data_IF_246766519303
#
_entry.id   IF_246766519303
#
_cell.length_a   1.000
_cell.length_b   1.000
_cell.length_c   1.000
_cell.angle_alpha   90.00
_cell.angle_beta   90.00
_cell.angle_gamma   90.00
#
_symmetry.space_group_name_H-M   'P 1'
#
loop_
_entity.id
_entity.type
_entity.pdbx_description
1 polymer ?
#
# COMPACT_ATOMS: atom_id res chain seq x y z
N UNK A 1 -12.59 -8.93 -60.79
CA UNK A 1 -11.75 -9.84 -59.95
C UNK A 1 -11.53 -8.73 -58.88
N UNK A 2 -12.58 -9.17 -57.52
CA UNK A 2 -12.82 -8.19 -56.55
C UNK A 2 -12.33 -9.80 -55.56
N UNK A 3 -11.07 -9.91 -55.06
CA UNK A 3 -10.74 -10.90 -54.24
C UNK A 3 -9.64 -10.75 -52.71
N UNK A 4 -10.71 -11.03 -51.66
CA UNK A 4 -9.98 -10.87 -50.61
C UNK A 4 -8.95 -9.98 -50.17
N UNK A 5 -9.89 -8.62 -49.57
CA UNK A 5 -8.36 -7.93 -48.66
C UNK A 5 -9.06 -7.81 -47.08
N UNK A 6 -10.49 -8.44 -47.07
CA UNK A 6 -11.59 -8.57 -45.65
C UNK A 6 -10.53 -9.96 -45.00
N UNK A 7 -9.56 -10.45 -45.13
CA UNK A 7 -9.66 -11.62 -44.59
C UNK A 7 -8.55 -11.47 -43.17
N UNK A 8 -7.19 -10.53 -43.37
CA UNK A 8 -6.28 -9.66 -42.77
C UNK A 8 -6.96 -9.22 -41.46
N UNK A 9 -7.67 -8.06 -41.93
CA UNK A 9 -8.18 -7.17 -40.92
C UNK A 9 -9.44 -7.48 -39.77
N UNK A 10 -9.55 -8.61 -40.59
CA UNK A 10 -10.80 -9.34 -39.48
C UNK A 10 -10.04 -10.18 -38.38
N UNK A 11 -9.18 -11.29 -38.44
CA UNK A 11 -8.20 -11.96 -37.98
C UNK A 11 -7.28 -10.84 -36.84
N UNK A 12 -6.70 -9.41 -37.47
CA UNK A 12 -6.38 -8.63 -35.99
C UNK A 12 -7.60 -8.27 -35.59
N UNK A 13 -8.41 -7.94 -35.81
CA UNK A 13 -9.50 -7.41 -34.73
C UNK A 13 -10.04 -8.36 -33.66
N UNK A 14 -10.00 -9.77 -34.31
CA UNK A 14 -10.48 -10.97 -33.08
C UNK A 14 -8.72 -11.17 -32.41
N UNK A 15 -7.91 -11.46 -32.91
CA UNK A 15 -6.49 -10.97 -31.77
C UNK A 15 -6.35 -10.18 -31.26
N UNK A 16 -7.34 -8.54 -31.33
CA UNK A 16 -7.00 -7.84 -30.73
C UNK A 16 -8.72 -8.03 -28.98
N UNK A 17 -9.48 -8.47 -29.72
CA UNK A 17 -10.29 -8.86 -28.70
C UNK A 17 -9.90 -9.88 -27.31
N UNK A 18 -9.14 -10.90 -28.51
CA UNK A 18 -8.65 -11.82 -27.28
C UNK A 18 -7.72 -11.58 -26.16
N UNK A 19 -6.97 -10.46 -26.06
CA UNK A 19 -6.00 -9.88 -25.37
C UNK A 19 -6.62 -8.95 -24.01
N UNK A 20 -7.98 -8.88 -24.05
CA UNK A 20 -8.69 -8.41 -22.86
C UNK A 20 -9.64 -8.97 -22.12
N UNK A 21 -9.19 -10.54 -22.44
CA UNK A 21 -9.79 -11.21 -21.15
C UNK A 21 -8.84 -11.52 -19.97
N UNK A 22 -8.25 -10.42 -19.30
CA UNK A 22 -7.61 -10.61 -18.01
C UNK A 22 -8.77 -11.38 -17.76
N UNK A 23 -8.11 -12.45 -17.57
CA UNK A 23 -9.47 -13.23 -16.62
C UNK A 23 -9.29 -13.30 -15.01
N UNK A 24 -10.05 -12.09 -14.36
CA UNK A 24 -9.62 -12.09 -13.26
C UNK A 24 -10.19 -13.12 -12.40
N UNK A 25 -9.24 -14.44 -11.96
CA UNK A 25 -9.05 -15.98 -11.65
C UNK A 25 -8.79 -14.95 -10.33
N UNK A 26 -10.25 -14.94 -9.31
CA UNK A 26 -9.60 -14.87 -7.78
C UNK A 26 -9.25 -16.17 -7.24
N UNK A 27 -8.06 -16.50 -7.23
CA UNK A 27 -6.93 -17.30 -6.61
C UNK A 27 -7.61 -18.21 -5.69
N UNK A 28 -8.20 -19.31 -5.64
CA UNK A 28 -8.53 -20.23 -4.46
C UNK A 28 -8.27 -20.20 -3.14
N UNK A 29 -8.57 -19.76 -2.23
CA UNK A 29 -8.21 -20.06 -0.92
C UNK A 29 -9.00 -20.90 -0.20
N UNK A 30 -7.87 -21.74 0.50
CA UNK A 30 -8.42 -22.39 1.86
C UNK A 30 -9.70 -21.67 2.63
N UNK A 31 -10.36 -22.55 3.21
CA UNK A 31 -11.25 -21.90 4.15
C UNK A 31 -10.62 -21.36 5.28
N UNK A 32 -9.76 -21.86 5.76
CA UNK A 32 -8.83 -21.22 6.84
C UNK A 32 -7.42 -21.02 6.45
N UNK A 33 -7.25 -20.35 4.92
CA UNK A 33 -6.67 -19.26 5.39
C UNK A 33 -6.33 -18.25 4.37
N UNK A 34 -5.52 -16.82 4.60
CA UNK A 34 -6.22 -15.97 3.39
C UNK A 34 -4.85 -15.64 2.67
N UNK A 35 -5.32 -15.05 1.69
CA UNK A 35 -4.00 -14.77 0.35
C UNK A 35 -4.15 -13.10 0.08
N UNK A 36 -3.27 -12.47 0.22
CA UNK A 36 -3.26 -11.04 -0.14
C UNK A 36 -2.46 -10.94 -1.32
N UNK A 37 -2.82 -10.18 -2.59
CA UNK A 37 -1.82 -10.03 -3.48
C UNK A 37 -1.88 -8.49 -3.80
N UNK A 38 -0.37 -8.28 -4.36
CA UNK A 38 -0.22 -7.13 -4.23
C UNK A 38 -0.01 -6.19 -5.58
N UNK A 39 -0.23 -5.16 -6.43
CA UNK A 39 0.49 -4.38 -7.65
C UNK A 39 0.57 -2.85 -7.06
N UNK A 40 2.19 -2.76 -7.01
CA UNK A 40 2.36 -1.51 -6.84
C UNK A 40 3.11 -1.02 -7.66
N UNK A 41 2.69 -0.04 -8.62
CA UNK A 41 3.64 0.58 -9.63
C UNK A 41 4.10 1.69 -8.99
N UNK A 42 5.31 1.81 -9.95
CA UNK A 42 6.24 2.80 -9.71
C UNK A 42 7.14 2.36 -8.68
N UNK A 43 7.33 1.46 -7.92
CA UNK A 43 8.61 1.11 -6.84
C UNK A 43 9.17 0.15 -8.17
N UNK A 44 10.51 0.42 -6.91
CA UNK A 44 11.83 -0.52 -8.03
C UNK A 44 11.48 -2.06 -7.28
N UNK A 45 12.14 -2.80 -7.86
CA UNK A 45 12.21 -3.97 -7.71
C UNK A 45 13.02 -4.19 -6.19
N UNK A 46 13.21 -5.02 -5.07
CA UNK A 46 13.75 -5.44 -3.74
C UNK A 46 13.34 -4.70 -2.85
N UNK A 47 12.43 -3.88 -3.28
CA UNK A 47 11.86 -3.36 -1.74
C UNK A 47 11.12 -4.26 -1.30
N UNK A 48 11.31 -4.47 0.27
CA UNK A 48 10.92 -5.80 1.37
C UNK A 48 9.68 -4.66 1.89
N UNK A 49 8.25 -5.55 1.35
CA UNK A 49 6.79 -4.87 2.44
C UNK A 49 6.53 -6.04 3.28
N UNK A 50 6.43 -5.59 4.43
CA UNK A 50 6.01 -6.54 5.52
C UNK A 50 4.47 -6.74 5.99
N UNK A 51 3.87 -7.72 6.51
CA UNK A 51 2.42 -7.68 7.13
C UNK A 51 2.82 -8.12 8.75
N UNK A 52 2.31 -7.39 9.41
CA UNK A 52 2.44 -6.95 10.80
C UNK A 52 1.52 -7.07 11.98
N UNK A 53 1.37 -7.54 12.80
CA UNK A 53 0.18 -7.72 13.75
C UNK A 53 0.88 -6.87 14.44
N UNK A 54 -0.43 -6.04 15.36
CA UNK A 54 -0.12 -4.85 16.39
C UNK A 54 -0.85 -6.32 17.95
N UNK A 55 0.61 -6.37 18.39
CA UNK A 55 -0.07 -6.15 20.26
C UNK A 55 0.49 -5.87 21.14
N UNK A 56 -0.48 -4.73 21.50
CA UNK A 56 -0.15 -3.40 22.44
C UNK A 56 0.50 -2.60 21.69
N UNK A 57 1.08 -2.25 22.14
CA UNK A 57 2.51 -1.08 21.15
C UNK A 57 3.33 -1.98 21.00
N UNK A 58 3.62 -3.10 20.52
CA UNK A 58 4.61 -3.87 19.51
C UNK A 58 4.09 -4.00 18.61
N UNK A 59 5.18 -3.62 17.48
CA UNK A 59 4.40 -4.49 15.99
C UNK A 59 5.49 -5.49 15.34
N UNK A 60 4.51 -6.56 15.80
CA UNK A 60 5.46 -8.07 15.18
C UNK A 60 5.37 -8.48 13.49
N UNK A 61 6.27 -8.38 13.10
CA UNK A 61 6.46 -8.78 11.48
C UNK A 61 6.38 -10.42 11.43
N UNK A 62 4.56 -10.14 10.58
CA UNK A 62 4.71 -12.24 10.90
C UNK A 62 4.86 -12.52 9.17
N UNK A 63 4.52 -11.40 8.34
CA UNK A 63 5.44 -11.77 7.13
C UNK A 63 6.02 -11.11 6.15
N UNK A 64 6.92 -11.26 5.38
CA UNK A 64 7.98 -10.24 4.49
C UNK A 64 8.34 -11.45 3.13
N UNK A 65 7.62 -10.13 2.19
CA UNK A 65 7.67 -10.18 0.47
C UNK A 65 8.71 -9.04 0.05
N UNK A 66 9.09 -9.82 -0.98
CA UNK A 66 9.93 -8.77 -2.34
C UNK A 66 9.47 -8.90 -2.91
N UNK A 67 9.12 -7.11 -3.43
CA UNK A 67 8.57 -6.49 -4.34
C UNK A 67 9.28 -6.91 -5.97
N UNK A 68 8.54 -7.85 -6.52
CA UNK A 68 9.09 -8.03 -7.99
C UNK A 68 8.46 -8.16 -9.15
N UNK A 69 8.11 -6.85 -10.45
CA UNK A 69 7.93 -6.56 -11.18
C UNK A 69 6.76 -6.03 -10.49
N UNK A 70 7.09 -5.18 -9.12
CA UNK A 70 5.74 -4.47 -8.64
C UNK A 70 4.95 -5.57 -8.11
N UNK A 71 5.00 -6.50 -7.81
CA UNK A 71 4.19 -7.63 -7.11
C UNK A 71 5.13 -8.52 -5.97
N UNK A 72 3.88 -8.38 -4.80
CA UNK A 72 4.31 -9.11 -3.90
C UNK A 72 2.96 -9.99 -3.08
N UNK A 73 3.22 -11.14 -2.24
CA UNK A 73 1.95 -11.69 -1.97
C UNK A 73 2.54 -12.25 -0.70
N UNK A 74 1.41 -12.15 0.08
CA UNK A 74 1.27 -13.21 1.74
C UNK A 74 0.20 -13.94 1.42
N UNK A 75 0.47 -15.40 2.14
CA UNK A 75 -0.26 -16.23 2.51
C UNK A 75 -0.23 -17.15 3.35
N UNK A 76 -0.93 -17.16 4.50
CA UNK A 76 -1.06 -17.78 5.67
C UNK A 76 -2.29 -18.35 6.05
N UNK A 77 -2.16 -19.16 7.12
CA UNK A 77 -3.47 -19.51 8.08
C UNK A 77 -4.13 -18.64 8.82
N UNK A 78 -5.10 -18.40 9.16
CA UNK A 78 -5.96 -17.92 9.87
C UNK A 78 -7.82 -18.71 10.22
N UNK A 79 -7.48 -18.38 11.90
CA UNK A 79 -9.02 -19.02 12.34
C UNK A 79 -9.80 -17.60 12.64
N UNK A 80 -9.37 -16.55 12.62
CA UNK A 80 -10.49 -15.54 13.14
C UNK A 80 -10.20 -14.34 12.21
N UNK A 81 -11.30 -13.41 11.44
CA UNK A 81 -11.05 -11.67 10.83
C UNK A 81 -10.17 -11.36 11.91
N UNK A 82 -9.23 -10.17 11.70
CA UNK A 82 -8.73 -9.29 12.10
C UNK A 82 -7.64 -8.23 11.50
N UNK A 83 -7.49 -7.32 11.97
CA UNK A 83 -6.99 -6.35 11.39
C UNK A 83 -5.26 -6.39 11.28
N UNK A 84 -4.52 -6.25 9.88
CA UNK A 84 -2.86 -6.19 9.85
C UNK A 84 -2.51 -4.80 9.22
N UNK A 85 -1.26 -4.98 9.66
CA UNK A 85 -0.32 -3.40 8.61
C UNK A 85 -0.02 -4.52 7.89
N UNK A 86 0.48 -3.62 6.71
CA UNK A 86 0.72 -2.98 6.07
C UNK A 86 1.88 -2.13 5.41
N UNK A 87 3.30 -2.32 5.70
CA UNK A 87 4.53 -1.57 5.71
C UNK A 87 5.70 -1.83 5.62
N UNK A 88 6.58 -0.85 4.60
CA UNK A 88 8.12 -1.31 4.30
C UNK A 88 9.02 0.01 5.10
N UNK A 89 9.92 -0.79 5.57
CA UNK A 89 11.08 -0.28 6.50
C UNK A 89 12.07 0.65 5.11
N UNK A 90 11.70 0.67 3.78
CA UNK A 90 12.75 1.25 2.91
C UNK A 90 12.74 2.67 2.97
N UNK A 91 14.09 3.15 2.28
CA UNK A 91 13.61 4.70 2.90
C UNK A 91 13.14 5.30 1.87
N UNK A 92 12.55 6.68 1.95
CA UNK A 92 11.47 7.26 1.21
C UNK A 92 10.14 6.83 1.37
N UNK A 93 9.88 5.67 2.06
CA UNK A 93 8.28 4.90 2.40
C UNK A 93 7.79 6.11 3.85
N UNK A 94 7.00 6.18 4.07
CA UNK A 94 6.35 7.35 5.37
C UNK A 94 6.39 6.13 6.62
N UNK A 95 6.31 6.49 7.31
CA UNK A 95 6.81 5.81 8.83
C UNK A 95 5.54 5.44 9.37
N UNK A 96 4.73 4.84 8.14
CA UNK A 96 2.67 4.37 8.56
C UNK A 96 2.76 3.00 7.69
N UNK A 97 1.54 3.02 8.35
CA UNK A 97 0.66 1.49 7.53
C UNK A 97 -0.23 1.51 6.75
N UNK A 98 -0.43 0.24 5.93
CA UNK A 98 -1.95 0.62 5.13
C UNK A 98 -2.21 -0.68 6.60
N UNK A 99 -4.01 -0.04 7.16
CA UNK A 99 -4.79 -1.45 7.62
C UNK A 99 -5.30 -2.30 6.83
N UNK A 100 -5.67 -3.34 6.88
CA UNK A 100 -5.81 -4.42 5.92
C UNK A 100 -6.46 -5.33 6.58
N UNK A 101 -7.92 -5.63 6.54
CA UNK A 101 -8.69 -6.70 7.43
C UNK A 101 -8.91 -8.06 6.87
N UNK A 102 -8.19 -8.97 7.29
CA UNK A 102 -8.38 -10.08 7.04
C UNK A 102 -9.53 -11.01 7.45
N UNK A 103 -9.57 -12.30 6.79
CA UNK A 103 -10.63 -13.45 7.39
C UNK A 103 -9.99 -14.40 6.59
N UNK A 104 -10.51 -15.56 7.35
CA UNK A 104 -11.01 -16.87 6.71
C UNK A 104 -11.11 -17.25 5.72
N UNK A 105 -10.36 -17.82 4.63
CA UNK A 105 -11.08 -17.83 3.26
C UNK A 105 -10.96 -16.92 2.12
N UNK A 106 -10.43 -15.75 2.38
CA UNK A 106 -10.54 -14.81 1.81
C UNK A 106 -9.58 -13.97 1.14
N UNK A 107 -9.85 -13.56 0.03
CA UNK A 107 -9.21 -12.88 -1.33
C UNK A 107 -8.61 -11.64 -1.43
N UNK A 108 -7.51 -11.38 -1.02
CA UNK A 108 -7.50 -9.86 -0.83
C UNK A 108 -6.99 -9.38 -1.71
N UNK A 109 -7.02 -8.03 -2.73
CA UNK A 109 -5.95 -7.22 -3.78
C UNK A 109 -5.87 -6.00 -3.11
N UNK A 110 -4.28 -6.04 -3.20
CA UNK A 110 -3.92 -4.09 -3.06
C UNK A 110 -3.27 -3.90 -4.16
N UNK A 111 -3.98 -3.21 -4.41
CA UNK A 111 -3.24 -1.71 -5.66
C UNK A 111 -2.73 -0.41 -5.53
N UNK A 112 -1.67 0.11 -5.43
CA UNK A 112 -0.95 0.95 -5.53
C UNK A 112 0.15 1.61 -6.40
N UNK A 113 0.57 2.93 -6.41
CA UNK A 113 1.82 3.38 -7.06
C UNK A 113 2.38 3.84 -5.71
N UNK A 114 4.07 4.02 -6.01
CA UNK A 114 4.59 5.26 -5.18
C UNK A 114 4.61 4.26 -4.03
N UNK A 115 5.26 5.21 -3.18
CA UNK A 115 5.52 4.81 -1.41
C UNK A 115 4.57 5.54 -0.78
N UNK A 116 3.30 5.62 -1.47
CA UNK A 116 1.93 6.91 -0.69
C UNK A 116 1.43 5.10 0.22
N UNK A 117 1.66 4.68 0.80
CA UNK A 117 1.24 3.61 1.61
C UNK A 117 -0.47 3.68 1.67
N UNK A 118 -0.80 4.85 2.75
CA UNK A 118 -2.52 4.79 3.14
C UNK A 118 -3.17 5.35 1.61
N UNK A 119 -2.69 5.53 0.68
CA UNK A 119 -3.44 5.66 -0.18
C UNK A 119 -3.61 4.50 -1.38
N UNK A 120 -3.48 3.47 -1.16
CA UNK A 120 -3.07 2.01 -2.14
C UNK A 120 -4.90 1.17 -1.34
N UNK A 121 -5.32 1.18 -2.65
CA UNK A 121 -6.85 0.33 -2.53
C UNK A 121 -6.33 -0.90 -2.36
N UNK A 122 -7.17 -1.36 -0.98
CA UNK A 122 -7.86 -2.75 -0.95
C UNK A 122 -8.97 -3.13 -1.39
N UNK A 123 -9.23 -3.93 -2.19
CA UNK A 123 -10.38 -4.75 -2.47
C UNK A 123 -10.40 -6.14 -1.58
N UNK A 124 -11.21 -5.80 -1.04
CA UNK A 124 -11.78 -6.96 -0.30
C UNK A 124 -13.47 -7.72 0.26
N UNK A 125 -13.93 -8.94 -0.10
CA UNK A 125 -15.36 -8.83 0.04
C UNK A 125 -15.16 -9.06 1.98
N UNK A 126 -14.41 -8.71 3.07
CA UNK A 126 -14.38 -8.59 4.57
C UNK A 126 -15.05 -7.05 4.29
N UNK A 127 -16.63 -7.28 5.28
CA UNK A 127 -17.01 -6.55 5.82
C UNK A 127 -16.57 -4.87 6.44
N UNK A 128 -15.51 -5.34 7.30
CA UNK A 128 -14.82 -4.36 7.89
C UNK A 128 -13.48 -4.12 7.14
N UNK A 129 -13.10 -4.18 5.96
CA UNK A 129 -12.36 -3.32 5.24
C UNK A 129 -13.71 -2.53 4.02
N UNK A 130 -14.51 -3.11 4.03
CA UNK A 130 -15.29 -2.40 2.83
C UNK A 130 -15.69 -0.79 3.75
N UNK A 131 -15.84 -0.71 5.27
CA UNK A 131 -16.12 0.17 5.84
C UNK A 131 -14.67 0.89 6.25
N UNK A 132 -13.52 0.30 6.23
CA UNK A 132 -12.37 1.48 6.28
C UNK A 132 -12.37 1.96 4.99
N UNK A 133 -12.32 1.59 4.14
CA UNK A 133 -11.86 1.95 2.49
C UNK A 133 -13.18 3.90 2.49
N UNK A 134 -14.31 3.45 3.00
CA UNK A 134 -15.09 4.56 3.31
C UNK A 134 -14.63 5.51 3.87
N UNK A 135 -14.37 5.44 5.10
CA UNK A 135 -13.41 6.46 5.89
C UNK A 135 -12.39 7.25 4.98
N UNK A 136 -11.17 6.05 4.49
CA UNK A 136 -9.78 6.65 3.89
C UNK A 136 -10.66 7.42 2.41
N UNK A 137 -11.69 7.00 2.01
CA UNK A 137 -12.09 7.59 0.85
C UNK A 137 -12.43 9.13 1.05
N UNK A 138 -13.33 9.39 1.82
CA UNK A 138 -13.57 10.64 2.43
C UNK A 138 -11.99 11.47 2.09
N UNK A 139 -11.14 11.03 2.64
CA UNK A 139 -9.81 12.54 2.71
C UNK A 139 -8.54 11.89 1.91
N UNK A 140 -8.47 11.46 0.67
CA UNK A 140 -7.92 10.62 -0.13
C UNK A 140 -6.62 11.83 -0.54
N UNK A 141 -6.99 13.09 -0.70
CA UNK A 141 -6.41 14.01 -1.48
C UNK A 141 -5.21 14.40 -0.44
N UNK A 142 -5.76 14.95 0.74
CA UNK A 142 -5.47 15.09 2.01
C UNK A 142 -4.60 13.88 2.48
N UNK A 143 -4.66 13.01 2.25
CA UNK A 143 -3.77 11.17 2.67
C UNK A 143 -2.90 11.84 1.90
N UNK A 144 -3.02 11.74 0.94
CA UNK A 144 -1.94 11.42 -0.57
C UNK A 144 -0.69 12.72 -0.15
N UNK A 145 -1.16 13.87 0.30
CA UNK A 145 -0.17 14.96 0.52
C UNK A 145 0.18 14.80 1.76
N UNK A 146 -0.52 14.41 3.03
CA UNK A 146 0.28 14.10 4.13
C UNK A 146 1.41 12.73 4.16
N UNK A 147 0.77 11.83 3.32
CA UNK A 147 1.95 10.96 3.12
C UNK A 147 3.04 11.35 3.05
N UNK A 148 3.22 12.62 1.98
CA UNK A 148 4.88 13.36 1.00
C UNK A 148 5.47 13.83 2.66
N UNK A 149 4.94 14.52 3.51
CA UNK A 149 5.18 14.64 4.66
C UNK A 149 5.80 14.09 4.66
N UNK A 150 5.07 12.88 5.78
CA UNK A 150 5.86 12.45 6.66
C UNK A 150 6.59 10.99 6.28
N UNK A 151 6.61 10.90 4.77
CA UNK A 151 8.10 10.52 4.13
C UNK A 151 9.24 10.95 4.26
N UNK A 152 9.17 12.17 4.09
CA UNK A 152 9.94 13.29 4.39
C UNK A 152 10.55 13.56 5.62
N UNK A 153 9.84 13.31 6.95
CA UNK A 153 9.60 13.66 8.20
C UNK A 153 10.68 12.57 8.64
N UNK A 154 10.37 11.16 8.31
CA UNK A 154 10.73 10.00 8.82
C UNK A 154 12.17 9.54 8.08
N UNK A 155 12.75 10.04 6.53
CA UNK A 155 13.94 10.06 6.16
C UNK A 155 14.72 11.34 6.86
N UNK A 156 14.14 12.01 7.30
CA UNK A 156 15.21 13.21 8.26
C UNK A 156 15.38 12.42 9.57
N UNK A 157 14.41 11.62 10.28
CA UNK A 157 14.68 10.87 11.41
C UNK A 157 15.80 9.65 11.28
N UNK A 158 15.68 9.18 9.99
CA UNK A 158 16.29 7.93 9.60
C UNK A 158 17.65 8.44 9.62
N UNK A 159 17.93 9.72 8.81
CA UNK A 159 19.50 10.12 8.69
C UNK A 159 20.06 10.36 9.93
N UNK A 160 19.12 11.14 10.74
CA UNK A 160 19.83 11.45 12.26
C UNK A 160 20.31 10.38 13.28
N UNK A 161 19.58 9.58 13.14
CA UNK A 161 19.66 8.40 14.20
C UNK A 161 20.56 6.86 13.52
N UNK A 162 20.56 6.78 12.17
CA UNK A 162 20.92 5.63 11.24
C UNK A 162 22.37 6.33 10.76
N UNK A 163 22.36 7.46 9.79
CA UNK A 163 23.55 7.21 9.23
C UNK A 163 24.54 8.77 9.50
N UNK A 164 24.05 9.62 10.80
CA UNK A 164 24.84 10.33 11.36
C UNK A 164 24.45 9.92 13.03
N UNK A 165 24.40 8.87 13.37
CA UNK A 165 24.31 8.75 14.95
C UNK A 165 24.87 9.60 15.71
N UNK A 166 24.61 10.34 16.88
CA UNK A 166 25.76 10.94 17.89
C UNK A 166 25.94 12.41 17.45
N UNK A 167 25.76 13.09 16.25
CA UNK A 167 26.34 14.21 15.61
C UNK A 167 25.15 15.01 16.29
N UNK A 168 25.76 15.79 17.06
CA UNK A 168 24.71 16.93 18.13
C UNK A 168 24.78 18.01 16.73
N UNK A 169 25.11 18.30 16.01
CA UNK A 169 24.97 19.53 15.11
C UNK A 169 23.93 19.14 13.98
N UNK A 170 24.16 18.28 13.26
CA UNK A 170 23.18 17.51 12.86
C UNK A 170 21.95 16.92 13.17
N UNK A 171 21.83 16.68 14.56
CA UNK A 171 20.89 16.64 14.97
C UNK A 171 19.50 17.87 15.38
N UNK A 172 20.34 18.73 15.88
CA UNK A 172 20.13 20.05 15.89
C UNK A 172 19.25 20.65 14.09
N UNK A 173 20.28 20.20 13.64
CA UNK A 173 18.99 20.71 11.88
C UNK A 173 18.14 20.04 11.53
N UNK A 174 18.22 18.67 11.96
CA UNK A 174 17.44 17.52 11.52
C UNK A 174 16.28 17.91 12.34
N UNK A 175 16.37 18.70 13.62
CA UNK A 175 14.84 18.67 14.18
C UNK A 175 14.41 19.92 13.96
N UNK A 176 14.85 20.72 13.52
CA UNK A 176 14.83 22.21 12.71
C UNK A 176 13.95 21.90 11.66
N UNK A 177 14.20 20.77 10.37
CA UNK A 177 13.59 20.24 9.56
C UNK A 177 12.32 19.60 9.80
N UNK A 178 12.56 18.83 10.88
CA UNK A 178 11.27 17.86 11.01
C UNK A 178 10.44 19.32 11.49
N UNK A 179 10.23 19.97 12.69
CA UNK A 179 8.98 20.64 12.87
C UNK A 179 8.93 21.68 11.92
N UNK A 180 9.40 22.01 10.86
CA UNK A 180 9.18 22.60 10.02
C UNK A 180 8.22 22.01 9.14
N UNK A 181 8.49 20.55 8.84
CA UNK A 181 7.42 19.54 7.80
C UNK A 181 6.01 19.56 8.84
N UNK A 182 6.48 19.44 9.93
CA UNK A 182 5.23 18.82 11.24
C UNK A 182 4.35 20.37 11.23
N UNK A 183 4.61 21.48 10.92
CA UNK A 183 3.79 23.05 10.95
C UNK A 183 2.94 22.69 9.66
N UNK A 184 3.20 22.16 8.71
CA UNK A 184 2.86 22.18 7.61
C UNK A 184 1.95 20.57 7.38
N UNK A 185 2.50 19.67 8.02
CA UNK A 185 1.49 17.95 7.86
C UNK A 185 0.23 18.65 8.49
N UNK A 186 0.18 19.20 10.23
CA UNK A 186 -0.44 18.90 11.21
C UNK A 186 -2.40 19.62 10.54
N UNK A 187 -2.05 20.73 10.34
CA UNK A 187 -3.43 21.15 9.27
C UNK A 187 -4.03 19.82 8.79
N UNK A 188 -3.41 19.58 8.17
CA UNK A 188 -3.95 18.14 7.17
C UNK A 188 -4.19 17.17 7.83
N UNK A 189 -3.71 16.93 8.66
CA UNK A 189 -4.05 16.10 9.51
C UNK A 189 -5.73 16.02 10.21
N UNK A 190 -5.12 17.85 10.50
CA UNK A 190 -6.78 17.99 11.48
C UNK A 190 -8.09 17.89 10.63
N UNK A 191 -7.33 18.44 9.37
CA UNK A 191 -9.01 18.41 7.95
C UNK A 191 -8.88 17.17 7.70
N UNK A 192 -8.44 15.67 8.04
CA UNK A 192 -8.75 14.57 7.77
C UNK A 192 -9.66 14.04 8.73
N UNK A 193 -9.09 14.18 9.97
CA UNK A 193 -9.95 13.67 11.11
C UNK A 193 -11.72 14.36 10.63
N UNK A 194 -11.31 15.68 10.44
CA UNK A 194 -12.78 15.95 10.57
C UNK A 194 -13.72 16.04 9.45
N UNK A 195 -12.95 15.39 7.79
CA UNK A 195 -13.58 14.75 7.28
C UNK A 195 -14.11 13.42 7.34
N UNK A 196 -13.34 12.30 8.14
CA UNK A 196 -13.68 10.89 8.75
C UNK A 196 -14.70 11.31 9.88
N UNK A 197 -14.74 12.30 10.59
CA UNK A 197 -16.15 12.25 11.84
C UNK A 197 -17.46 12.69 11.02
N UNK A 198 -17.56 13.32 9.75
CA UNK A 198 -18.83 13.39 9.29
C UNK A 198 -19.30 12.48 8.50
#
# INVERSE_FOLDING_TARGET
MRKYIITPVLLAIVCMLMCHCTFNRKASVAANEYLIQGELANLPDSIVIGLYEEDGNILNCVLRDTLMNGQFSFRDTISTTRKMLIMSDNRGFPGTWLEVWIAPGEYIEIKGQDKLVKTWEVVSDVPEQQEENRFTACAMAQQKELMQYMAAEYDWQRMMFIDHPGDREFESQAWAKIDSIRKLSMPLQQEIWKKEME
#
